data_IF_405860519075
#
_entry.id   IF_405860519075
#
_cell.length_a   1.000
_cell.length_b   1.000
_cell.length_c   1.000
_cell.angle_alpha   90.00
_cell.angle_beta   90.00
_cell.angle_gamma   90.00
#
_symmetry.space_group_name_H-M   'P 1'
#
loop_
_entity.id
_entity.type
_entity.pdbx_description
1 polymer ?
#
# COMPACT_ATOMS: atom_id res chain seq x y z
N UNK A 1 -12.16 0.80 12.52
CA UNK A 1 -11.60 1.96 12.39
C UNK A 1 -10.55 1.97 10.93
N UNK A 2 -10.69 2.46 10.08
CA UNK A 2 -10.49 2.30 8.81
C UNK A 2 -8.95 2.23 8.72
N UNK A 3 -8.43 3.74 9.27
CA UNK A 3 -6.94 3.77 9.58
C UNK A 3 -6.30 2.33 9.98
N UNK A 4 -6.64 1.78 10.97
CA UNK A 4 -5.76 1.18 11.91
C UNK A 4 -5.61 -0.57 10.37
N UNK A 5 -6.69 -0.53 10.05
CA UNK A 5 -7.19 -1.64 8.95
C UNK A 5 -5.87 -1.81 7.89
N UNK A 6 -6.01 -0.57 7.00
CA UNK A 6 -4.99 0.18 6.25
C UNK A 6 -3.53 0.05 6.85
N UNK A 7 -3.60 0.04 8.25
CA UNK A 7 -2.09 0.33 8.21
C UNK A 7 -1.43 -1.10 8.47
N UNK A 8 -2.99 -1.75 9.15
CA UNK A 8 -1.95 -3.52 9.04
C UNK A 8 -1.91 -4.56 7.84
N UNK A 9 -2.83 -4.53 6.67
CA UNK A 9 -3.09 -4.65 5.62
C UNK A 9 -1.64 -4.13 4.80
N UNK A 10 -1.48 -2.80 4.73
CA UNK A 10 0.15 -2.44 4.16
C UNK A 10 1.12 -3.14 4.94
N UNK A 11 1.26 -3.22 6.42
CA UNK A 11 2.26 -3.56 7.13
C UNK A 11 2.22 -5.11 6.30
N UNK A 12 1.52 -5.87 6.89
CA UNK A 12 1.50 -7.61 5.61
C UNK A 12 2.40 -7.72 4.44
N UNK A 13 1.45 -6.16 3.50
CA UNK A 13 2.31 -6.21 2.36
C UNK A 13 4.12 -6.14 2.05
N UNK A 14 4.15 -4.47 3.25
CA UNK A 14 5.62 -4.66 3.24
C UNK A 14 6.34 -5.95 3.95
N UNK A 15 6.23 -6.50 4.68
CA UNK A 15 6.63 -7.54 5.35
C UNK A 15 6.78 -8.72 3.81
N UNK A 16 6.21 -8.81 3.17
CA UNK A 16 6.18 -9.62 1.95
C UNK A 16 5.75 -9.30 0.54
N UNK A 17 7.15 -7.83 1.32
CA UNK A 17 7.53 -6.68 -0.32
C UNK A 17 8.66 -7.54 -1.04
N UNK A 18 9.05 -9.26 -0.97
CA UNK A 18 10.46 -9.82 -1.46
C UNK A 18 9.64 -9.88 -3.09
N UNK A 19 10.54 -9.37 -3.77
CA UNK A 19 10.44 -9.57 -5.30
C UNK A 19 10.03 -8.13 -5.83
N UNK A 20 10.18 -6.81 -5.21
CA UNK A 20 10.46 -5.56 -5.80
C UNK A 20 8.68 -4.83 -5.85
N UNK A 21 8.38 -4.11 -6.87
CA UNK A 21 7.20 -3.34 -6.54
C UNK A 21 6.12 -3.68 -7.49
N UNK A 22 6.37 -4.46 -8.34
CA UNK A 22 5.49 -5.64 -9.04
C UNK A 22 4.55 -6.59 -8.86
N UNK A 23 5.19 -7.53 -8.27
CA UNK A 23 5.22 -8.38 -7.07
C UNK A 23 4.27 -7.97 -5.90
N UNK A 24 3.93 -7.05 -5.65
CA UNK A 24 3.38 -6.15 -4.51
C UNK A 24 1.76 -6.63 -5.14
N UNK A 25 1.72 -5.92 -6.28
CA UNK A 25 0.56 -5.37 -7.00
C UNK A 25 -0.61 -6.36 -6.75
N UNK A 26 -0.53 -7.92 -7.11
CA UNK A 26 -1.23 -8.36 -6.71
C UNK A 26 -1.93 -8.93 -5.19
N UNK A 27 -0.68 -8.98 -4.00
CA UNK A 27 -1.06 -8.57 -2.86
C UNK A 27 -1.68 -7.82 -2.80
N UNK A 28 -1.22 -6.17 -3.09
CA UNK A 28 -3.00 -5.51 -2.38
C UNK A 28 -3.76 -5.09 -3.63
N UNK A 29 -3.81 -5.61 -4.84
CA UNK A 29 -5.05 -5.88 -5.34
C UNK A 29 -6.25 -6.84 -4.78
N UNK A 30 -5.44 -8.49 -4.36
CA UNK A 30 -5.84 -8.95 -3.39
C UNK A 30 -6.88 -8.74 -2.35
N UNK A 31 -5.62 -8.02 -1.55
CA UNK A 31 -6.14 -7.21 -0.02
C UNK A 31 -6.88 -6.39 -0.48
N UNK A 32 -7.36 -5.36 -1.31
CA UNK A 32 -8.05 -3.82 -1.23
C UNK A 32 -9.24 -4.32 -1.83
N UNK A 33 -9.23 -4.57 -3.11
CA UNK A 33 -10.34 -5.39 -3.81
C UNK A 33 -11.15 -6.45 -3.65
N UNK A 34 -10.46 -7.24 -3.09
CA UNK A 34 -11.44 -8.99 -3.06
C UNK A 34 -11.74 -8.83 -1.80
N UNK A 35 -10.67 -8.90 -0.42
CA UNK A 35 -10.58 -9.13 0.42
C UNK A 35 -11.61 -7.60 2.04
N UNK A 36 -11.03 -6.60 1.30
CA UNK A 36 -11.61 -5.31 2.25
C UNK A 36 -12.57 -5.11 1.33
N UNK A 37 -12.71 -4.79 0.20
CA UNK A 37 -13.53 -3.86 -1.16
C UNK A 37 -13.30 -2.85 -0.69
N UNK A 38 -12.27 -1.88 -0.76
CA UNK A 38 -12.38 -0.45 -0.50
C UNK A 38 -12.47 0.17 -1.71
N UNK A 39 -11.92 -0.34 -2.91
CA UNK A 39 -11.76 -0.22 -4.22
C UNK A 39 -12.45 -0.84 -5.10
N UNK A 40 -12.84 -1.10 -6.21
CA UNK A 40 -13.66 -1.75 -7.09
C UNK A 40 -11.88 -1.62 -8.12
N UNK A 41 -11.80 -2.52 -8.86
CA UNK A 41 -10.59 -3.22 -9.70
C UNK A 41 -10.31 -1.79 -10.41
N UNK A 42 -11.36 -1.06 -11.12
CA UNK A 42 -11.27 -0.20 -12.40
C UNK A 42 -10.51 0.85 -11.41
N UNK A 43 -10.78 1.17 -10.33
CA UNK A 43 -10.21 2.04 -8.98
C UNK A 43 -8.69 1.69 -9.15
N UNK A 44 -8.28 0.67 -8.93
CA UNK A 44 -7.03 0.18 -8.89
C UNK A 44 -6.54 0.20 -9.81
N UNK A 45 -6.75 -0.35 -11.03
CA UNK A 45 -5.87 0.09 -12.02
C UNK A 45 -5.31 1.40 -12.40
N UNK A 46 -6.04 2.48 -12.44
CA UNK A 46 -6.18 3.82 -12.27
C UNK A 46 -5.08 4.15 -11.22
N UNK A 47 -5.28 3.77 -10.11
CA UNK A 47 -4.23 3.89 -8.86
C UNK A 47 -2.53 3.48 -9.81
N UNK A 48 -2.80 2.36 -10.59
CA UNK A 48 -1.31 1.82 -10.93
C UNK A 48 -1.34 2.62 -11.85
N UNK A 49 -1.31 3.23 -12.43
CA UNK A 49 -0.96 4.05 -13.53
C UNK A 49 -0.76 5.09 -12.81
N UNK A 50 -1.12 5.63 -12.30
CA UNK A 50 -0.71 6.60 -11.24
C UNK A 50 -0.01 7.13 -10.74
N UNK A 51 1.21 5.49 -9.66
CA UNK A 51 1.88 5.47 -9.05
C UNK A 51 3.68 4.79 -9.95
N UNK A 52 2.63 4.14 -11.37
CA UNK A 52 4.20 3.92 -12.12
C UNK A 52 4.27 5.56 -12.80
N UNK A 53 3.66 6.37 -13.20
CA UNK A 53 4.58 7.75 -13.62
C UNK A 53 5.07 8.66 -12.77
N UNK A 54 4.56 8.64 -11.48
CA UNK A 54 5.17 9.31 -10.22
C UNK A 54 6.08 8.76 -9.85
N UNK A 55 7.05 9.62 -9.56
CA UNK A 55 9.03 9.46 -9.59
C UNK A 55 8.85 8.58 -8.04
N UNK A 56 9.38 7.51 -7.29
CA UNK A 56 9.67 7.06 -6.31
C UNK A 56 9.35 5.58 -6.26
N UNK A 57 9.23 4.79 -4.88
CA UNK A 57 9.04 3.24 -5.25
C UNK A 57 7.17 3.02 -5.59
N UNK A 58 7.20 2.25 -6.41
CA UNK A 58 5.77 1.85 -6.85
C UNK A 58 4.96 1.54 -6.09
N UNK A 59 5.30 0.68 -4.70
CA UNK A 59 5.01 0.19 -3.84
C UNK A 59 4.40 1.32 -2.68
N UNK A 60 5.06 2.16 -2.42
CA UNK A 60 5.35 3.30 -1.70
C UNK A 60 4.03 4.57 -2.04
N UNK A 61 3.78 4.12 -3.36
CA UNK A 61 3.27 5.36 -4.33
C UNK A 61 1.84 4.86 -4.04
N UNK A 62 1.53 3.42 -4.85
CA UNK A 62 0.84 2.35 -4.71
C UNK A 62 0.02 2.70 -3.24
N UNK A 63 0.38 2.23 -1.95
CA UNK A 63 0.11 2.33 -0.72
C UNK A 63 -0.77 3.64 -0.36
N UNK A 64 -0.06 4.85 -0.50
CA UNK A 64 -0.34 6.03 -0.55
C UNK A 64 -1.72 6.51 -1.11
N UNK A 65 -1.84 6.17 -2.61
CA UNK A 65 -3.03 6.59 -3.07
C UNK A 65 -3.83 5.43 -2.87
N UNK A 66 -3.96 4.53 -2.56
CA UNK A 66 -5.18 3.55 -2.25
C UNK A 66 -5.23 4.09 -0.88
N UNK A 67 -4.63 3.94 0.10
CA UNK A 67 -5.08 4.94 1.05
C UNK A 67 -6.25 6.06 1.54
N UNK A 68 -5.35 6.77 0.24
CA UNK A 68 -6.15 7.95 -0.23
C UNK A 68 -8.03 7.70 -0.72
N UNK A 69 -8.17 7.00 -1.12
CA UNK A 69 -8.83 6.46 -1.90
C UNK A 69 -9.92 5.63 -1.17
N UNK A 70 -9.05 4.55 -0.31
CA UNK A 70 -9.66 4.46 0.57
C UNK A 70 -10.41 4.50 1.93
N UNK A 71 -9.75 5.75 1.91
CA UNK A 71 -10.39 6.62 3.39
C UNK A 71 -11.15 7.87 2.64
N UNK A 72 -10.84 8.37 1.97
CA UNK A 72 -11.52 9.55 1.28
C UNK A 72 -10.53 10.97 2.06
N UNK A 73 -9.57 10.34 2.78
CA UNK A 73 -9.03 11.75 3.49
C UNK A 73 -7.19 11.47 3.57
N UNK A 74 -6.51 12.35 3.42
CA UNK A 74 -4.87 12.10 4.01
C UNK A 74 -4.33 11.42 4.49
N UNK A 75 -5.33 11.07 6.36
CA UNK A 75 -4.89 10.00 7.21
C UNK A 75 -5.06 8.96 6.68
N UNK A 76 -5.75 8.14 5.64
CA UNK A 76 -5.42 7.16 5.66
C UNK A 76 -4.33 6.61 4.22
N UNK A 77 -4.20 7.86 3.68
CA UNK A 77 -2.76 7.90 2.89
C UNK A 77 -1.76 7.55 3.69
N UNK A 78 -1.54 8.15 4.55
CA UNK A 78 0.02 8.16 5.66
C UNK A 78 -0.30 7.05 6.43
N UNK A 79 -1.56 6.49 6.66
CA UNK A 79 -1.62 5.26 7.97
C UNK A 79 -1.29 3.73 6.75
N UNK A 80 -1.23 4.11 5.31
CA UNK A 80 -1.22 2.98 4.54
C UNK A 80 0.33 3.04 4.00
N UNK A 81 1.04 4.57 4.12
CA UNK A 81 2.14 5.00 3.48
C UNK A 81 3.03 4.17 5.09
N UNK A 82 2.56 4.98 5.84
CA UNK A 82 3.87 4.19 7.35
C UNK A 82 3.27 2.45 7.61
N UNK A 83 2.39 2.12 7.20
CA UNK A 83 1.95 0.57 7.10
C UNK A 83 2.87 -0.39 6.45
N UNK A 84 3.37 0.61 4.55
CA UNK A 84 4.05 -0.14 4.14
C UNK A 84 5.61 -0.25 4.14
N UNK A 85 6.30 0.80 5.08
CA UNK A 85 7.60 1.26 5.08
C UNK A 85 8.35 1.02 6.54
N UNK A 86 7.13 0.69 7.61
CA UNK A 86 7.41 0.58 8.60
C UNK A 86 8.82 -0.69 8.38
N UNK A 87 7.94 -1.64 8.28
CA UNK A 87 8.59 -3.32 8.35
C UNK A 87 10.37 -3.06 7.40
N UNK A 88 10.26 -2.59 6.34
CA UNK A 88 12.13 -2.15 5.97
C UNK A 88 12.71 -1.64 6.63
N UNK A 89 12.06 -0.54 7.38
CA UNK A 89 12.76 0.21 8.47
C UNK A 89 13.08 0.06 9.45
N UNK A 90 12.18 -1.11 9.86
CA UNK A 90 12.50 -1.92 11.09
C UNK A 90 13.48 -3.04 10.94
N UNK A 91 13.24 -3.72 9.59
CA UNK A 91 14.84 -4.64 9.10
C UNK A 91 16.30 -4.34 9.36
N UNK A 92 15.97 -2.66 8.44
CA UNK A 92 17.11 -1.56 8.27
C UNK A 92 17.61 -0.90 9.91
N UNK A 93 16.66 -1.27 10.80
CA UNK A 93 17.63 -0.43 12.09
C UNK A 93 18.38 -1.65 13.12
N UNK A 94 17.04 -3.16 12.77
CA UNK A 94 17.84 -3.79 13.57
C UNK A 94 19.09 -4.91 13.20
N UNK A 95 19.12 -4.75 11.76
CA UNK A 95 20.15 -5.64 10.99
C UNK A 95 21.45 -4.94 10.58
N UNK A 96 21.78 -3.35 10.83
CA UNK A 96 22.51 -2.63 10.82
C UNK A 96 22.88 -2.14 12.02
#
# INVERSE_FOLDING_TARGET
>A
MIYFSLFKTFFLIGMFSFGGGYAMLPLIQNEIVVNHQWIDNARFVDIVAVSQVTPGPLAVNAATYVGFAASGNAWGAAAATAGVCLPSLIVVVFLY
#
